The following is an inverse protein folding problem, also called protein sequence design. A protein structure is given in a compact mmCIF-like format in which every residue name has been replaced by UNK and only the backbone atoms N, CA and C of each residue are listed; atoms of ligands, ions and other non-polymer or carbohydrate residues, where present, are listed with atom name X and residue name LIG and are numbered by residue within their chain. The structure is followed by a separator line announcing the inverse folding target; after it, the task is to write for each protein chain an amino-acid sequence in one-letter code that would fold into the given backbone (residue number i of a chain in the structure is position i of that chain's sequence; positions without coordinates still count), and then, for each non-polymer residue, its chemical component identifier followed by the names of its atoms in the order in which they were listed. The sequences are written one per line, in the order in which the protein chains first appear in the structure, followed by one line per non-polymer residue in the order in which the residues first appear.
data_IF_152313076046
#
_entry.id   IF_152313076046
#
_cell.length_a   1.000
_cell.length_b   1.000
_cell.length_c   1.000
_cell.angle_alpha   90.00
_cell.angle_beta   90.00
_cell.angle_gamma   90.00
#
_symmetry.space_group_name_H-M   'P 1'
#
loop_
_entity.id
_entity.type
_entity.pdbx_description
1 polymer ?
#
# COMPACT_ATOMS: atom_id res chain seq x y z
N UNK A 1 9.90 8.55 -6.52
CA UNK A 1 11.09 8.85 -5.44
C UNK A 1 10.69 8.37 -4.19
N UNK A 2 11.66 7.36 -3.57
CA UNK A 2 11.42 7.52 -2.00
C UNK A 2 12.41 8.25 -1.01
N UNK A 3 11.61 8.80 -0.74
CA UNK A 3 12.11 9.88 0.29
C UNK A 3 13.24 9.44 1.65
N UNK A 4 13.94 9.89 2.15
CA UNK A 4 14.79 9.35 3.07
C UNK A 4 14.14 9.13 4.80
N UNK A 5 13.24 10.24 4.65
CA UNK A 5 12.31 10.22 5.95
C UNK A 5 11.48 9.19 5.43
N UNK A 6 10.68 9.02 4.48
CA UNK A 6 9.75 7.75 4.31
C UNK A 6 10.28 6.50 4.51
N UNK A 7 11.78 6.28 3.57
CA UNK A 7 12.52 4.77 4.21
C UNK A 7 12.59 5.11 5.56
N UNK A 8 12.90 5.73 6.48
CA UNK A 8 13.19 5.32 7.76
C UNK A 8 11.51 5.11 8.47
N UNK A 9 10.65 6.16 8.28
CA UNK A 9 9.41 5.73 8.36
C UNK A 9 8.87 4.11 8.72
N UNK A 10 9.44 3.26 7.72
CA UNK A 10 9.08 2.30 6.44
C UNK A 10 9.70 1.30 7.58
N UNK A 11 11.27 1.34 7.43
CA UNK A 11 12.31 0.70 8.98
C UNK A 11 11.72 0.91 10.46
N UNK A 12 11.53 2.25 10.61
CA UNK A 12 10.39 2.05 12.06
C UNK A 12 9.41 0.92 12.32
N UNK A 13 8.75 1.09 11.13
CA UNK A 13 7.74 0.11 11.03
C UNK A 13 7.95 -0.97 11.27
N UNK A 14 9.02 -1.66 10.13
CA UNK A 14 9.70 -3.07 10.11
C UNK A 14 10.15 -3.50 11.48
N UNK A 15 10.56 -2.67 12.39
CA UNK A 15 10.82 -3.08 14.03
C UNK A 15 10.32 -2.52 15.57
N UNK A 16 8.56 -2.55 15.14
CA UNK A 16 7.94 -2.47 15.66
C UNK A 16 6.82 -3.51 16.19
N UNK A 17 7.31 -4.79 15.44
CA UNK A 17 6.02 -5.89 15.30
C UNK A 17 6.56 -7.15 14.32
N UNK A 18 5.47 -8.28 14.34
CA UNK A 18 6.11 -9.30 13.77
C UNK A 18 6.77 -9.76 11.81
N UNK A 19 8.28 -10.10 12.78
CA UNK A 19 9.47 -9.96 11.19
C UNK A 19 8.66 -9.88 10.04
N UNK A 20 7.96 -11.32 10.13
CA UNK A 20 7.75 -11.89 8.80
C UNK A 20 6.72 -11.45 7.85
N UNK A 21 5.55 -10.73 8.62
CA UNK A 21 4.18 -10.43 8.03
C UNK A 21 4.68 -8.37 7.28
N UNK A 22 5.54 -8.30 7.94
CA UNK A 22 6.01 -6.61 8.32
C UNK A 22 7.31 -6.67 6.83
N UNK A 23 7.99 -7.21 6.87
CA UNK A 23 8.89 -8.02 6.04
C UNK A 23 7.96 -7.68 4.20
N UNK A 24 7.04 -8.35 4.35
CA UNK A 24 6.58 -8.49 3.14
C UNK A 24 5.73 -7.18 3.09
N UNK A 25 4.70 -6.81 3.80
CA UNK A 25 4.44 -5.77 3.88
C UNK A 25 4.84 -4.37 3.02
N UNK A 26 6.42 -3.91 3.70
CA UNK A 26 7.20 -3.27 3.63
C UNK A 26 8.12 -3.52 1.81
N UNK A 27 8.64 -4.55 1.97
CA UNK A 27 8.64 -5.02 0.25
C UNK A 27 7.39 -4.54 -0.77
N UNK A 28 5.93 -4.84 -0.55
CA UNK A 28 4.91 -4.30 -1.51
C UNK A 28 4.71 -2.35 -1.16
N UNK A 29 4.97 -2.15 -0.52
CA UNK A 29 4.96 -0.20 -0.26
C UNK A 29 6.11 -0.21 -0.97
N UNK A 30 7.34 -0.63 -1.23
CA UNK A 30 8.81 0.10 -1.80
C UNK A 30 8.36 -0.21 -3.39
N UNK A 31 7.75 -1.47 -3.63
CA UNK A 31 7.27 -2.07 -5.02
C UNK A 31 5.86 -0.72 -5.48
N UNK A 32 5.49 -0.40 -5.12
CA UNK A 32 4.07 0.54 -5.21
C UNK A 32 5.07 1.69 -5.44
N UNK A 33 6.04 2.47 -4.68
CA UNK A 33 6.56 3.98 -4.70
C UNK A 33 7.22 3.35 -5.75
N UNK A 34 8.07 2.68 -5.73
CA UNK A 34 9.54 1.98 -7.57
C UNK A 34 8.08 2.53 -8.69
N UNK A 35 7.03 1.63 -8.33
CA UNK A 35 6.11 1.69 -9.75
C UNK A 35 5.52 2.86 -10.17
N UNK A 36 4.94 3.84 -8.98
CA UNK A 36 4.37 5.20 -9.08
C UNK A 36 5.28 5.80 -10.19
N UNK A 37 6.44 5.56 -9.47
CA UNK A 37 7.94 7.12 -10.18
C UNK A 37 8.00 8.54 -9.84
N UNK A 38 6.87 8.95 -9.11
CA UNK A 38 7.21 10.03 -8.44
C UNK A 38 7.35 10.02 -6.55
N UNK A 39 7.31 11.47 -6.15
CA UNK A 39 7.46 11.53 -4.92
C UNK A 39 6.36 10.79 -3.99
N UNK A 40 6.44 10.14 -2.95
CA UNK A 40 5.74 9.57 -2.15
C UNK A 40 4.66 10.58 -1.73
N UNK A 41 4.83 12.01 -1.80
CA UNK A 41 4.21 13.09 -1.05
C UNK A 41 3.24 13.17 -2.81
N UNK A 42 3.45 12.77 -3.33
CA UNK A 42 2.66 12.83 -4.91
C UNK A 42 1.89 11.74 -5.19
N UNK A 43 2.34 10.68 -4.48
CA UNK A 43 1.16 9.12 -5.09
C UNK A 43 -0.44 9.67 -4.17
N UNK A 44 -1.14 9.33 -5.40
CA UNK A 44 -2.37 9.89 -4.72
C UNK A 44 -3.69 8.74 -5.20
N UNK A 45 -4.83 8.39 -4.76
CA UNK A 45 -5.46 8.02 -5.36
C UNK A 45 -5.54 7.49 -6.53
N UNK A 46 -5.29 8.30 -7.47
CA UNK A 46 -5.57 7.54 -8.98
C UNK A 46 -4.38 6.80 -9.17
N UNK A 47 -3.63 7.08 -8.70
CA UNK A 47 -2.00 5.75 -8.82
C UNK A 47 -2.53 4.52 -8.11
N UNK A 48 -3.05 4.34 -7.05
CA UNK A 48 -3.93 3.33 -6.26
C UNK A 48 -4.41 2.52 -7.29
N UNK A 49 -5.30 3.42 -7.85
CA UNK A 49 -6.16 2.65 -8.62
C UNK A 49 -5.42 2.27 -10.02
N UNK A 50 -4.60 2.81 -10.89
CA UNK A 50 -3.82 2.99 -11.74
C UNK A 50 -3.04 1.23 -11.64
N UNK A 51 -2.23 1.32 -10.70
CA UNK A 51 -1.44 0.39 -9.77
C UNK A 51 -2.11 -1.29 -9.94
N UNK A 52 -3.58 -1.15 -9.21
CA UNK A 52 -4.25 -2.55 -9.05
C UNK A 52 -5.23 -2.68 -10.48
N UNK A 53 -5.16 -1.82 -11.50
CA UNK A 53 -5.45 -2.12 -12.46
C UNK A 53 -4.46 -2.49 -13.56
N UNK A 54 -3.30 -2.31 -13.37
CA UNK A 54 -2.07 -2.44 -14.31
C UNK A 54 -1.80 -3.73 -13.83
N UNK A 55 -1.79 -3.89 -12.42
CA UNK A 55 -1.17 -5.54 -12.29
C UNK A 55 -2.00 -6.68 -11.88
N UNK A 56 -3.08 -6.01 -12.27
CA UNK A 56 -4.85 -7.38 -12.20
C UNK A 56 -3.83 -8.42 -11.24
N UNK A 57 -4.15 -7.79 -9.98
CA UNK A 57 -3.80 -9.02 -8.79
C UNK A 57 -4.63 -9.94 -8.36
N UNK A 58 -4.70 -11.34 -8.08
CA UNK A 58 -5.46 -11.72 -7.51
C UNK A 58 -6.40 -11.40 -6.07
N UNK A 59 -7.49 -11.84 -5.74
CA UNK A 59 -8.36 -10.51 -4.35
C UNK A 59 -7.57 -10.63 -3.51
N UNK A 60 -6.96 -11.75 -2.91
CA UNK A 60 -6.12 -12.31 -1.69
C UNK A 60 -4.76 -11.30 -1.57
N UNK A 61 -3.86 -11.36 -2.97
CA UNK A 61 -2.83 -10.56 -3.11
C UNK A 61 -3.37 -8.78 -3.26
N UNK A 62 -4.21 -8.62 -4.43
CA UNK A 62 -5.17 -6.91 -4.02
C UNK A 62 -5.44 -6.59 -2.65
N UNK A 63 -5.21 -7.78 -1.47
CA UNK A 63 -6.01 -7.34 -0.24
C UNK A 63 -4.22 -7.04 0.64
N UNK A 64 -3.73 -7.81 0.45
CA UNK A 64 -2.23 -7.64 0.74
C UNK A 64 -1.79 -6.10 0.51
N UNK A 65 -1.41 -6.28 -1.02
CA UNK A 65 -0.81 -4.75 -0.95
C UNK A 65 -1.91 -3.13 -0.53
N UNK A 66 -3.46 -3.96 -0.75
CA UNK A 66 -3.55 -2.30 -0.04
C UNK A 66 -3.76 -2.60 1.45
N UNK A 67 -3.22 -3.65 2.35
CA UNK A 67 -3.40 -3.33 3.91
C UNK A 67 -1.34 -2.42 3.65
N UNK A 68 -0.74 -3.32 2.79
CA UNK A 68 0.83 -2.29 2.67
C UNK A 68 0.58 -0.92 2.59
N UNK A 69 -0.36 -0.54 1.18
CA UNK A 69 -0.34 0.69 0.75
C UNK A 69 -1.08 2.00 1.47
N UNK A 70 -2.44 0.99 3.16
CA UNK A 70 -2.94 1.43 3.67
C UNK A 70 -1.89 2.38 4.82
N UNK A 71 -1.27 1.44 4.97
CA UNK A 71 -0.18 1.54 6.45
C UNK A 71 1.16 2.53 5.58
N UNK A 72 1.32 2.67 4.24
CA UNK A 72 2.23 3.53 4.08
C UNK A 72 1.38 4.81 3.82
N UNK A 73 0.32 4.94 3.52
CA UNK A 73 -1.11 6.65 4.20
C UNK A 73 -0.98 6.74 4.83
N UNK A 74 -1.07 6.10 6.30
CA UNK A 74 -0.69 6.49 7.51
C UNK A 74 0.39 6.67 7.76
N UNK A 75 1.52 6.20 7.03
CA UNK A 75 3.14 6.61 7.52
C UNK A 75 3.74 8.35 6.99
N UNK A 76 2.57 8.47 5.78
CA UNK A 76 2.93 9.69 5.28
C UNK A 76 1.75 10.88 6.21
N UNK A 77 1.00 10.21 7.10
CA UNK A 77 0.19 11.28 7.61
C UNK A 77 -0.84 11.82 7.07
N UNK A 78 -1.45 11.37 5.95
CA UNK A 78 -2.83 11.48 5.23
C UNK A 78 -3.94 10.98 5.89
N UNK A 79 -4.76 12.25 6.03
CA UNK A 79 -5.87 11.70 6.65
C UNK A 79 -6.71 10.91 5.32
N UNK A 80 -7.48 9.95 5.83
CA UNK A 80 -8.57 8.90 5.73
C UNK A 80 -7.75 7.81 4.68
N UNK A 81 -8.56 6.86 3.76
CA UNK A 81 -8.28 5.93 3.46
C UNK A 81 -8.09 5.45 2.02
N UNK A 82 -6.50 5.01 1.37
CA UNK A 82 -6.51 4.97 -0.11
C UNK A 82 -7.35 4.29 -0.75
N UNK A 83 -8.49 4.23 -1.88
CA UNK A 83 -9.15 3.39 -2.67
C UNK A 83 -9.03 2.61 -2.76
N UNK A 84 -9.85 1.38 -2.05
CA UNK A 84 -10.18 -0.41 -2.21
C UNK A 84 -9.98 -0.62 -3.87
N UNK A 85 -9.72 -1.49 -4.29
CA UNK A 85 -9.46 -1.87 -5.19
C UNK A 85 -10.93 -3.01 -6.08
N UNK A 86 -11.61 -3.08 -6.80
CA UNK A 86 -12.20 -2.74 -7.70
C UNK A 86 -12.86 -4.53 -7.03
N UNK A 87 -11.61 -5.35 -7.26
CA UNK A 87 -12.16 -6.58 -6.51
C UNK A 87 -12.08 -6.58 -5.17
N UNK A 88 -11.70 -6.20 -4.94
CA UNK A 88 -11.84 -6.07 -3.05
C UNK A 88 -13.05 -5.68 -2.57
N UNK A 89 -13.80 -4.39 -3.43
CA UNK A 89 -15.40 -4.35 -3.22
C UNK A 89 -16.46 -5.29 -2.77
N UNK A 90 -15.90 -6.62 -4.14
CA UNK A 90 -16.50 -7.77 -3.92
C UNK A 90 -16.91 -8.56 -2.61
N UNK A 91 -15.13 -8.46 -2.45
CA UNK A 91 -15.07 -9.64 -0.88
C UNK A 91 -15.99 -9.41 0.47
N UNK A 92 -16.11 -7.83 0.24
CA UNK A 92 -17.12 -7.06 1.93
C UNK A 92 -18.74 -7.75 1.38
N UNK A 93 -19.46 -7.76 0.28
CA UNK A 93 -20.51 -8.47 0.10
C UNK A 93 -20.99 -10.04 0.42
N UNK A 94 -19.94 -10.68 1.36
CA UNK A 94 -20.32 -12.32 1.77
C UNK A 94 -20.43 -12.11 2.84
N UNK A 95 -20.75 -11.50 3.81
CA UNK A 95 -20.71 -11.60 5.14
C UNK A 95 -22.30 -10.72 5.48
N UNK A 96 -23.31 -11.33 5.00
CA UNK A 96 -24.54 -10.88 5.82
C UNK A 96 -25.68 -12.29 5.82
#
# INVERSE_FOLDING_TARGET
MLTRELNHKIHLYKSRGGKASRRRSAQRMLEFVNWCNCEAHQTGKKHVHKFFEEKNFAPSTARDYWYAIKTLWELMGRVGEPPKPCGLKRLVKASS
#
